data_IF_485453304901
#
_entry.id   IF_485453304901
#
_cell.length_a   1.000
_cell.length_b   1.000
_cell.length_c   1.000
_cell.angle_alpha   90.00
_cell.angle_beta   90.00
_cell.angle_gamma   90.00
#
_symmetry.space_group_name_H-M   'P 1'
#
loop_
_entity.id
_entity.type
_entity.pdbx_description
1 polymer ?
#
# COMPACT_ATOMS: atom_id res chain seq x y z
N UNK A 1 -15.37 -11.58 -9.43
CA UNK A 1 -14.68 -9.95 -8.83
C UNK A 1 -14.76 -9.73 -7.24
N UNK A 2 -13.81 -9.41 -6.79
CA UNK A 2 -13.53 -8.87 -5.40
C UNK A 2 -14.07 -7.81 -5.22
N UNK A 3 -14.95 -7.63 -3.69
CA UNK A 3 -15.45 -6.77 -3.18
C UNK A 3 -14.69 -5.73 -2.53
N UNK A 4 -14.16 -4.52 -3.07
CA UNK A 4 -13.38 -3.46 -2.58
C UNK A 4 -13.65 -2.42 -1.55
N UNK A 5 -13.38 -2.66 -0.16
CA UNK A 5 -13.20 -2.01 0.73
C UNK A 5 -13.13 -0.49 0.36
N UNK A 6 -12.61 0.16 -0.38
CA UNK A 6 -12.27 1.39 -0.97
C UNK A 6 -13.34 2.24 -1.74
N UNK A 7 -14.97 0.94 -2.45
CA UNK A 7 -15.45 1.37 -3.24
C UNK A 7 -16.35 2.64 -2.17
N UNK A 8 -17.00 2.07 -1.33
CA UNK A 8 -18.10 2.94 -0.20
C UNK A 8 -17.64 4.39 -0.21
N UNK A 9 -15.98 4.13 0.69
CA UNK A 9 -15.67 5.53 0.38
C UNK A 9 -15.28 6.35 -0.72
N UNK A 10 -14.91 5.75 -2.15
CA UNK A 10 -14.68 6.24 -3.35
C UNK A 10 -15.71 6.82 -3.71
N UNK A 11 -17.52 6.50 -3.79
CA UNK A 11 -18.66 6.62 -3.87
C UNK A 11 -18.77 8.69 -2.75
N UNK A 12 -18.73 8.25 -1.64
CA UNK A 12 -18.55 9.13 -1.18
C UNK A 12 -17.87 10.24 -0.97
N UNK A 13 -16.64 10.29 -1.60
CA UNK A 13 -15.78 11.60 -1.69
C UNK A 13 -15.92 12.07 -3.36
N UNK A 14 -16.62 11.50 -4.32
CA UNK A 14 -16.82 11.34 -5.46
C UNK A 14 -18.72 12.34 -5.66
N UNK A 15 -19.42 12.03 -4.47
CA UNK A 15 -20.39 13.19 -4.08
C UNK A 15 -19.96 14.34 -3.06
N UNK A 16 -18.47 14.57 -2.63
CA UNK A 16 -18.20 15.76 -2.47
C UNK A 16 -17.55 17.12 -2.78
N UNK A 17 -16.76 16.24 -4.36
CA UNK A 17 -15.36 16.42 -4.93
C UNK A 17 -15.70 16.37 -6.13
N UNK A 18 -15.83 17.63 -7.16
CA UNK A 18 -15.71 17.06 -8.84
C UNK A 18 -14.94 16.31 -9.42
N UNK A 19 -14.12 15.87 -9.06
CA UNK A 19 -12.96 14.73 -9.02
C UNK A 19 -12.63 14.00 -7.80
N UNK A 20 -12.19 12.71 -8.88
CA UNK A 20 -11.71 11.62 -7.45
C UNK A 20 -10.54 11.05 -8.49
N UNK A 21 -9.40 10.80 -7.60
CA UNK A 21 -8.23 9.62 -8.03
C UNK A 21 -8.51 8.60 -7.59
N UNK A 22 -8.22 7.31 -8.04
CA UNK A 22 -7.53 6.57 -7.70
C UNK A 22 -6.20 5.95 -8.11
N UNK A 23 -5.18 5.47 -6.90
CA UNK A 23 -3.87 5.85 -7.22
C UNK A 23 -3.11 4.29 -6.49
N UNK A 24 -2.52 3.61 -7.06
CA UNK A 24 -2.02 2.58 -6.28
C UNK A 24 -1.14 1.46 -7.72
N UNK A 25 -0.23 0.58 -7.10
CA UNK A 25 0.25 -0.05 -8.09
C UNK A 25 -0.07 -0.73 -9.13
N UNK A 26 0.38 -0.96 -10.13
CA UNK A 26 -0.35 -1.43 -11.45
C UNK A 26 -0.93 -2.76 -11.07
N UNK A 27 -2.15 -3.47 -11.74
CA UNK A 27 -2.15 -4.59 -11.69
C UNK A 27 -3.03 -4.25 -10.24
N UNK A 28 -3.51 -3.64 -9.63
CA UNK A 28 -3.53 -3.79 -8.05
C UNK A 28 -5.82 -3.44 -8.12
N UNK A 29 -5.90 -3.51 -9.49
CA UNK A 29 -7.71 -3.91 -9.73
C UNK A 29 -8.36 -1.94 -9.58
N UNK A 30 -7.24 -0.92 -9.95
CA UNK A 30 -8.02 0.38 -10.43
C UNK A 30 -8.88 0.48 -11.29
N UNK A 31 -9.22 0.22 -12.58
CA UNK A 31 -9.87 -0.17 -13.43
C UNK A 31 -11.20 -0.66 -12.89
N UNK A 32 -10.97 -1.86 -13.16
CA UNK A 32 -12.30 -2.38 -12.24
C UNK A 32 -13.07 -2.12 -11.17
N UNK A 33 -12.39 -1.56 -10.19
CA UNK A 33 -12.65 -0.62 -9.07
C UNK A 33 -13.55 0.59 -9.56
N UNK A 34 -13.12 1.07 -10.48
CA UNK A 34 -13.39 2.17 -11.17
C UNK A 34 -14.83 2.22 -12.14
N UNK A 35 -15.06 1.14 -12.34
CA UNK A 35 -16.18 0.59 -13.73
C UNK A 35 -16.71 0.22 -12.61
N UNK A 36 -17.13 -0.66 -11.78
CA UNK A 36 -17.95 -1.26 -10.79
C UNK A 36 -18.71 0.18 -9.98
N UNK A 37 -17.62 0.91 -9.31
CA UNK A 37 -17.81 2.11 -8.47
C UNK A 37 -18.90 2.83 -8.92
N UNK A 38 -19.04 3.42 -10.67
CA UNK A 38 -19.50 4.19 -11.74
C UNK A 38 -19.70 3.40 -12.73
N UNK A 39 -21.01 2.67 -12.52
CA UNK A 39 -21.34 1.88 -13.85
C UNK A 39 -22.32 3.08 -14.92
N UNK A 40 -22.27 2.76 -16.09
CA UNK A 40 -22.33 3.87 -17.02
C UNK A 40 -21.49 5.16 -17.20
N UNK A 41 -20.23 5.36 -16.41
CA UNK A 41 -19.44 6.17 -17.05
C UNK A 41 -18.92 5.69 -17.97
N UNK A 42 -18.23 6.65 -19.25
CA UNK A 42 -17.31 6.70 -20.26
C UNK A 42 -16.03 6.47 -19.65
N UNK A 43 -15.33 5.91 -20.47
CA UNK A 43 -14.39 5.45 -19.83
C UNK A 43 -13.22 5.58 -21.49
N UNK A 44 -12.06 6.11 -21.07
CA UNK A 44 -10.76 6.90 -21.88
C UNK A 44 -9.88 6.06 -21.48
N UNK A 45 -8.89 5.29 -22.19
CA UNK A 45 -7.86 4.58 -21.46
C UNK A 45 -6.61 5.42 -22.44
N UNK A 46 -6.09 6.00 -21.62
CA UNK A 46 -4.67 6.99 -22.57
C UNK A 46 -3.20 6.14 -22.53
N UNK A 47 -3.37 5.02 -22.41
CA UNK A 47 -2.44 4.12 -22.80
C UNK A 47 -2.43 4.18 -24.54
N UNK A 48 -3.79 3.14 -24.71
CA UNK A 48 -4.45 3.53 -26.40
C UNK A 48 -3.97 4.41 -26.87
N UNK A 49 -2.84 4.31 -27.79
CA UNK A 49 -2.37 5.61 -28.93
C UNK A 49 -3.20 6.70 -29.61
N UNK A 50 -4.30 6.42 -30.15
CA UNK A 50 -5.28 6.55 -30.80
C UNK A 50 -6.12 7.53 -29.90
N UNK A 51 -6.66 6.90 -28.68
CA UNK A 51 -7.10 8.00 -27.41
C UNK A 51 -5.84 8.72 -26.73
N UNK A 52 -5.04 8.20 -26.54
CA UNK A 52 -3.69 9.75 -26.22
C UNK A 52 -3.74 10.48 -27.01
N UNK A 53 -3.48 10.41 -28.32
CA UNK A 53 -3.44 11.11 -29.48
C UNK A 53 -4.63 12.19 -29.45
N UNK A 54 -5.74 12.08 -29.46
CA UNK A 54 -6.80 13.00 -29.18
C UNK A 54 -6.62 13.86 -28.26
N UNK A 55 -6.18 13.08 -27.07
CA UNK A 55 -6.22 14.37 -25.49
C UNK A 55 -4.83 15.19 -25.86
N UNK A 56 -4.09 14.58 -26.47
CA UNK A 56 -2.68 15.54 -26.70
C UNK A 56 -3.21 16.74 -27.51
N UNK A 57 -3.40 16.36 -28.99
CA UNK A 57 -4.32 17.38 -29.82
C UNK A 57 -5.20 18.61 -29.55
N UNK A 58 -6.21 17.81 -28.29
CA UNK A 58 -7.32 19.04 -28.20
C UNK A 58 -7.71 18.25 -26.86
N UNK A 59 -7.04 18.61 -26.05
CA UNK A 59 -7.02 17.82 -24.84
C UNK A 59 -8.98 18.41 -23.77
N UNK A 60 -9.24 19.32 -23.78
CA UNK A 60 -10.64 19.96 -23.60
C UNK A 60 -11.48 19.37 -24.65
N UNK A 61 -11.53 19.53 -26.07
CA UNK A 61 -12.28 18.86 -27.09
C UNK A 61 -12.47 17.32 -26.66
N UNK A 62 -11.22 16.92 -26.34
CA UNK A 62 -11.20 15.31 -26.34
C UNK A 62 -12.19 15.12 -24.76
N UNK A 63 -12.36 15.53 -23.83
CA UNK A 63 -12.70 15.30 -22.47
C UNK A 63 -14.45 15.73 -22.80
N UNK A 64 -15.03 16.83 -23.29
CA UNK A 64 -16.02 16.90 -23.79
C UNK A 64 -16.97 16.04 -24.47
N UNK A 65 -16.15 15.43 -25.70
CA UNK A 65 -16.63 14.37 -26.49
C UNK A 65 -16.28 13.34 -25.43
N UNK A 66 -15.86 12.66 -25.00
CA UNK A 66 -15.62 11.14 -24.21
C UNK A 66 -16.57 11.56 -23.00
N UNK A 67 -16.50 12.60 -22.48
CA UNK A 67 -17.66 12.74 -21.39
C UNK A 67 -19.39 12.38 -21.50
N UNK A 68 -19.50 11.13 -21.02
CA UNK A 68 -20.52 10.97 -21.34
C UNK A 68 -21.52 11.38 -20.60
N UNK A 69 -22.83 10.92 -20.25
CA UNK A 69 -24.61 12.06 -19.85
C UNK A 69 -23.93 11.89 -17.79
N UNK A 70 -23.02 10.92 -17.40
CA UNK A 70 -23.11 10.42 -15.97
C UNK A 70 -21.42 10.80 -15.98
N UNK A 71 -20.54 11.14 -16.47
CA UNK A 71 -19.29 11.32 -15.83
C UNK A 71 -18.13 10.10 -17.52
N UNK A 72 -16.98 10.98 -16.87
CA UNK A 72 -15.60 10.17 -17.20
C UNK A 72 -14.66 9.60 -16.64
N UNK A 73 -14.55 8.39 -17.10
CA UNK A 73 -12.98 7.22 -16.15
C UNK A 73 -11.75 7.82 -17.57
N UNK A 74 -10.73 8.50 -17.06
CA UNK A 74 -9.65 8.84 -17.63
C UNK A 74 -8.52 7.65 -16.86
N UNK A 75 -7.67 6.44 -17.48
CA UNK A 75 -7.43 5.15 -17.19
C UNK A 75 -5.94 5.55 -17.45
N UNK A 76 -4.75 5.27 -16.87
CA UNK A 76 -3.23 5.59 -17.15
C UNK A 76 -2.97 7.57 -17.60
N UNK A 77 -3.35 8.16 -17.18
CA UNK A 77 -4.06 9.65 -17.24
C UNK A 77 -2.17 10.50 -17.36
N UNK A 78 -1.03 9.56 -16.67
CA UNK A 78 -0.19 9.91 -16.92
C UNK A 78 0.63 10.07 -18.19
N UNK A 79 0.06 9.39 -19.14
CA UNK A 79 0.52 9.39 -20.47
C UNK A 79 0.19 10.55 -21.18
N UNK A 80 -0.74 11.09 -20.70
CA UNK A 80 -1.14 12.85 -21.38
C UNK A 80 -1.11 13.93 -20.15
N UNK A 81 0.06 14.35 -19.77
CA UNK A 81 0.12 15.36 -18.68
C UNK A 81 -0.48 16.54 -18.70
N UNK A 82 -1.04 16.79 -20.01
CA UNK A 82 -1.76 17.90 -20.34
C UNK A 82 -3.35 18.08 -20.46
N UNK A 83 -3.45 16.98 -19.57
CA UNK A 83 -5.08 16.79 -19.58
C UNK A 83 -5.34 16.79 -17.76
N UNK A 84 -4.63 17.29 -17.39
CA UNK A 84 -4.59 17.98 -16.06
C UNK A 84 -4.84 19.36 -16.15
N UNK A 85 -4.21 20.54 -16.87
CA UNK A 85 -5.26 21.54 -17.26
C UNK A 85 -6.54 21.88 -17.62
N UNK A 86 -6.65 20.76 -18.70
CA UNK A 86 -8.10 20.77 -19.32
C UNK A 86 -8.99 20.42 -18.42
N UNK A 87 -8.78 19.18 -17.59
CA UNK A 87 -9.47 19.02 -16.24
C UNK A 87 -10.49 19.80 -15.45
N UNK A 88 -9.09 21.12 -14.95
CA UNK A 88 -9.23 21.65 -14.16
C UNK A 88 -10.10 22.86 -15.03
N UNK A 89 -10.06 23.00 -16.48
CA UNK A 89 -10.74 24.04 -16.44
C UNK A 89 -12.11 23.70 -16.89
N UNK A 90 -12.43 22.00 -17.17
CA UNK A 90 -13.78 21.33 -17.50
C UNK A 90 -14.34 21.73 -16.25
N UNK A 91 -14.02 21.59 -14.95
CA UNK A 91 -14.26 21.41 -13.82
C UNK A 91 -14.80 23.03 -13.12
N UNK A 92 -14.20 23.59 -13.44
CA UNK A 92 -14.14 25.28 -13.08
C UNK A 92 -15.63 25.40 -13.75
N UNK A 93 -15.76 25.06 -15.12
CA UNK A 93 -16.65 25.74 -16.18
C UNK A 93 -18.18 25.27 -15.33
N UNK A 94 -17.91 24.32 -14.35
CA UNK A 94 -19.30 23.75 -13.13
C UNK A 94 -18.90 23.44 -12.22
N UNK A 95 -18.31 24.08 -11.54
CA UNK A 95 -17.51 23.89 -10.27
C UNK A 95 -18.83 22.92 -9.18
N UNK A 96 -19.91 23.11 -9.09
CA UNK A 96 -21.13 22.48 -8.56
C UNK A 96 -21.28 21.66 -8.84
N UNK A 97 -21.17 20.92 -9.88
CA UNK A 97 -21.42 19.38 -10.28
C UNK A 97 -20.25 18.27 -9.78
N UNK A 98 -20.29 17.60 -8.65
CA UNK A 98 -19.70 16.65 -8.07
C UNK A 98 -19.46 15.51 -8.87
N UNK A 99 -18.90 14.89 -8.65
CA UNK A 99 -18.52 13.31 -9.15
C UNK A 99 -18.47 13.14 -11.07
N UNK A 100 -17.91 13.91 -11.39
CA UNK A 100 -17.59 13.92 -12.90
C UNK A 100 -16.97 13.30 -13.37
N UNK A 101 -15.28 12.96 -12.41
CA UNK A 101 -14.34 12.49 -13.18
C UNK A 101 -14.07 11.85 -12.21
N UNK A 102 -13.37 10.48 -13.06
CA UNK A 102 -12.55 9.53 -12.22
C UNK A 102 -11.53 9.27 -12.91
N UNK A 103 -10.16 9.58 -12.24
CA UNK A 103 -9.00 9.69 -12.23
C UNK A 103 -8.06 8.29 -12.32
N UNK A 104 -7.54 7.54 -12.94
CA UNK A 104 -6.93 6.14 -12.28
C UNK A 104 -5.65 6.78 -12.73
N UNK A 105 -4.77 6.68 -12.15
CA UNK A 105 -3.14 6.35 -12.36
C UNK A 105 -2.02 5.21 -11.43
N UNK A 106 -0.90 4.72 -12.14
CA UNK A 106 -0.10 4.53 -11.07
C UNK A 106 0.24 5.73 -10.20
N UNK A 107 0.85 5.44 -8.89
CA UNK A 107 2.23 6.22 -8.60
C UNK A 107 3.04 6.29 -8.40
N UNK A 108 3.10 7.39 -9.41
CA UNK A 108 4.40 7.75 -9.89
C UNK A 108 4.17 9.62 -8.81
N UNK A 109 5.35 10.22 -9.35
CA UNK A 109 5.64 11.16 -8.74
C UNK A 109 5.32 12.39 -9.38
N UNK A 110 5.32 12.16 -10.32
CA UNK A 110 4.62 13.37 -11.92
C UNK A 110 3.47 13.57 -12.17
N UNK A 111 2.52 12.04 -11.66
CA UNK A 111 1.17 11.71 -11.86
C UNK A 111 0.63 13.13 -10.09
N UNK A 112 1.29 12.09 -8.97
CA UNK A 112 0.91 13.20 -7.90
C UNK A 112 1.02 14.41 -7.96
N UNK A 113 2.05 14.85 -8.47
CA UNK A 113 2.06 16.17 -8.42
C UNK A 113 1.51 16.99 -9.77
N UNK A 114 1.10 15.90 -10.50
CA UNK A 114 0.41 17.15 -11.83
C UNK A 114 -1.35 16.75 -10.95
N UNK A 115 -1.99 16.15 -10.04
CA UNK A 115 -3.04 16.08 -9.51
C UNK A 115 -2.80 17.43 -8.19
N UNK A 116 -1.90 17.58 -7.51
CA UNK A 116 -1.47 18.69 -6.47
C UNK A 116 -1.43 19.74 -7.13
N UNK A 117 -0.77 20.10 -7.81
CA UNK A 117 -0.53 21.42 -8.45
C UNK A 117 -1.61 22.06 -9.33
N UNK A 118 -2.33 21.17 -10.38
CA UNK A 118 -3.69 21.64 -11.43
C UNK A 118 -5.20 21.15 -10.75
N UNK A 119 -5.33 20.48 -9.95
CA UNK A 119 -6.35 19.94 -9.09
C UNK A 119 -6.61 20.19 -7.92
N UNK A 120 -5.74 21.16 -6.84
CA UNK A 120 -6.12 21.36 -5.96
C UNK A 120 -7.27 21.91 -5.45
N UNK A 121 -8.11 21.35 -4.16
CA UNK A 121 -9.45 21.54 -3.72
C UNK A 121 -10.33 21.24 -4.80
N UNK A 122 -10.44 20.68 -5.94
CA UNK A 122 -11.17 19.90 -7.06
C UNK A 122 -11.05 18.55 -6.54
N UNK A 123 -9.98 17.61 -6.31
CA UNK A 123 -10.13 16.16 -6.34
C UNK A 123 -9.69 15.43 -4.96
N UNK A 124 -10.37 14.60 -4.85
CA UNK A 124 -9.74 13.60 -3.71
C UNK A 124 -8.98 12.77 -4.26
N UNK A 125 -8.14 11.88 -3.17
CA UNK A 125 -7.12 11.03 -3.91
C UNK A 125 -7.62 9.57 -2.85
N UNK A 126 -8.02 8.38 -3.53
CA UNK A 126 -7.81 7.44 -2.94
C UNK A 126 -6.76 6.26 -3.22
N UNK A 127 -6.15 5.83 -2.33
CA UNK A 127 -5.25 5.23 -2.28
C UNK A 127 -5.54 3.83 -2.61
N UNK A 128 -5.57 3.02 -3.45
CA UNK A 128 -5.69 1.57 -3.85
C UNK A 128 -4.51 0.09 -3.94
N UNK A 129 -4.83 -0.01 -2.29
CA UNK A 129 -3.45 -1.79 -2.23
C UNK A 129 -4.05 -2.27 -3.02
N UNK A 130 -3.18 -3.61 -2.91
CA UNK A 130 -3.66 -4.92 -3.36
C UNK A 130 -4.95 -5.20 -2.12
N UNK A 131 -5.27 -6.32 -2.42
CA UNK A 131 -6.46 -7.27 -1.77
C UNK A 131 -6.10 -7.28 -0.07
N UNK A 132 -6.71 -6.93 0.53
CA UNK A 132 -6.91 -7.19 1.95
C UNK A 132 -7.45 -8.96 1.88
N UNK A 133 -6.95 -9.41 3.65
CA UNK A 133 -7.65 -10.38 3.79
C UNK A 133 -9.04 -10.97 3.70
N UNK A 134 -9.71 -9.52 3.77
CA UNK A 134 -10.97 -9.61 3.82
C UNK A 134 -11.98 -9.60 2.78
N UNK A 135 -11.11 -8.71 1.74
CA UNK A 135 -11.41 -8.24 0.30
C UNK A 135 -11.23 -9.78 -0.61
N UNK A 136 -10.29 -10.49 -0.22
CA UNK A 136 -9.41 -11.98 -0.68
C UNK A 136 -11.14 -12.95 -0.99
N UNK A 137 -11.69 -12.66 0.25
CA UNK A 137 -12.70 -13.96 0.49
C UNK A 137 -13.85 -13.64 0.01
N UNK A 138 -13.84 -12.43 -0.44
CA UNK A 138 -15.34 -11.94 -1.15
C UNK A 138 -15.84 -12.41 -2.65
N UNK A 139 -14.26 -13.08 -3.39
CA UNK A 139 -14.83 -13.37 -5.16
C UNK A 139 -14.90 -14.44 -4.89
N UNK A 140 -15.17 -14.23 -6.45
CA UNK A 140 -15.95 -15.86 -7.02
C UNK A 140 -14.94 -16.69 -6.74
N UNK A 141 -13.84 -16.63 -6.91
CA UNK A 141 -12.98 -17.36 -6.39
C UNK A 141 -12.29 -16.95 -4.78
N UNK A 142 -12.65 -17.27 -3.69
CA UNK A 142 -12.74 -16.82 -1.89
C UNK A 142 -10.86 -17.10 -2.04
N UNK A 143 -10.01 -16.30 -1.39
CA UNK A 143 -8.66 -16.99 -1.16
C UNK A 143 -8.53 -16.30 0.28
N UNK A 144 -8.44 -17.65 1.30
CA UNK A 144 -7.82 -17.58 2.54
C UNK A 144 -6.96 -16.95 3.02
N UNK A 145 -6.83 -16.29 4.03
CA UNK A 145 -5.37 -15.64 4.71
C UNK A 145 -4.16 -16.30 4.51
N UNK A 146 -4.16 -17.66 4.92
CA UNK A 146 -3.16 -18.56 4.44
C UNK A 146 -2.72 -18.26 2.91
N UNK A 147 -3.02 -18.54 1.97
CA UNK A 147 -3.21 -18.28 0.81
C UNK A 147 -2.70 -17.36 0.63
N UNK A 148 -3.67 -16.14 0.77
CA UNK A 148 -2.78 -14.43 0.59
C UNK A 148 -1.53 -14.09 1.12
N UNK A 149 -1.31 -14.98 2.16
CA UNK A 149 0.17 -14.30 3.01
C UNK A 149 1.05 -15.57 2.13
N UNK A 150 1.02 -16.72 1.43
CA UNK A 150 1.81 -17.16 0.65
C UNK A 150 2.24 -16.16 -0.53
N UNK A 151 1.11 -16.15 -1.17
CA UNK A 151 0.94 -15.49 -2.42
C UNK A 151 0.85 -13.88 -2.69
N UNK A 152 0.29 -13.08 -2.07
CA UNK A 152 0.56 -12.00 -1.90
C UNK A 152 -1.30 -11.67 -2.46
N UNK A 153 -1.30 -10.24 -2.53
CA UNK A 153 -2.61 -9.78 -2.43
C UNK A 153 -3.44 -9.36 -3.95
N UNK A 154 -2.26 -9.21 -4.87
CA UNK A 154 -2.61 -9.33 -6.31
C UNK A 154 -3.84 -10.11 -6.93
N UNK A 155 -4.93 -9.52 -7.49
CA UNK A 155 -5.71 -10.52 -7.87
C UNK A 155 -5.01 -11.49 -9.14
N UNK A 156 -4.27 -11.28 -10.05
CA UNK A 156 -4.09 -11.72 -11.16
C UNK A 156 -2.67 -12.95 -10.20
N UNK A 157 -2.09 -12.54 -9.70
CA UNK A 157 -1.22 -13.87 -8.45
C UNK A 157 -2.45 -14.62 -7.71
N UNK A 158 -3.53 -14.06 -7.38
CA UNK A 158 -4.22 -15.25 -6.68
C UNK A 158 -4.64 -15.96 -7.38
N UNK A 159 -4.67 -15.87 -9.28
CA UNK A 159 -5.89 -17.00 -9.95
C UNK A 159 -4.37 -18.18 -10.83
N UNK A 160 -3.66 -17.74 -10.80
CA UNK A 160 -2.35 -18.30 -11.13
C UNK A 160 -1.21 -18.82 -10.66
N UNK A 161 0.02 -19.43 -11.34
CA UNK A 161 0.88 -19.70 -10.70
C UNK A 161 1.70 -18.49 -10.20
N UNK A 162 1.70 -17.94 -8.78
CA UNK A 162 1.91 -16.95 -8.40
C UNK A 162 3.64 -16.20 -8.71
N UNK A 163 4.65 -17.22 -8.64
CA UNK A 163 5.84 -17.52 -9.03
C UNK A 163 6.05 -16.71 -10.53
N UNK A 164 5.53 -17.36 -11.24
CA UNK A 164 5.20 -17.12 -12.63
C UNK A 164 5.29 -15.45 -13.14
N UNK A 165 3.85 -14.89 -12.11
CA UNK A 165 3.34 -14.13 -12.42
C UNK A 165 4.23 -13.07 -11.82
N UNK A 166 4.70 -13.18 -10.50
CA UNK A 166 5.58 -11.78 -9.61
C UNK A 166 6.94 -12.03 -11.01
N UNK A 167 7.29 -13.20 -11.68
CA UNK A 167 8.56 -12.93 -12.19
C UNK A 167 8.09 -12.15 -13.60
N UNK A 168 7.10 -12.16 -14.61
CA UNK A 168 6.38 -11.56 -14.92
C UNK A 168 6.31 -10.21 -14.70
N UNK A 169 5.85 -9.76 -13.48
CA UNK A 169 5.63 -8.38 -13.04
C UNK A 169 6.87 -7.66 -12.74
N UNK A 170 7.96 -8.15 -12.06
CA UNK A 170 8.84 -7.48 -11.81
C UNK A 170 9.51 -7.21 -12.71
N UNK A 171 9.92 -7.98 -13.98
CA UNK A 171 10.28 -8.04 -15.65
C UNK A 171 9.75 -6.68 -16.07
N UNK A 172 8.54 -6.48 -15.73
CA UNK A 172 7.99 -5.33 -16.41
C UNK A 172 8.09 -4.17 -16.32
N UNK A 173 8.19 -4.48 -14.83
CA UNK A 173 8.37 -3.26 -13.52
C UNK A 173 9.84 -2.64 -13.52
N UNK A 174 10.44 -3.57 -13.68
CA UNK A 174 12.00 -3.12 -13.76
C UNK A 174 13.02 -2.77 -15.24
N UNK A 175 11.71 -3.23 -16.24
CA UNK A 175 12.79 -3.09 -17.28
C UNK A 175 11.94 -1.74 -18.25
N UNK A 176 10.58 -2.00 -17.72
CA UNK A 176 9.74 -0.62 -18.42
C UNK A 176 8.85 0.04 -17.54
N UNK A 177 8.30 0.37 -16.22
CA UNK A 177 7.54 1.31 -15.61
C UNK A 177 8.81 2.48 -14.68
N UNK A 178 9.67 1.56 -13.99
CA UNK A 178 10.19 2.42 -13.00
C UNK A 178 11.90 3.03 -14.33
N UNK A 179 12.34 2.94 -15.24
CA UNK A 179 12.86 3.71 -16.95
C UNK A 179 11.77 4.73 -17.06
N UNK A 180 10.59 4.71 -16.85
CA UNK A 180 9.72 6.20 -17.07
C UNK A 180 9.15 6.80 -16.00
N UNK A 181 9.36 6.48 -14.47
CA UNK A 181 9.66 7.28 -13.54
C UNK A 181 10.88 7.95 -13.26
N UNK A 182 11.68 7.94 -14.13
CA UNK A 182 13.13 8.93 -14.40
C UNK A 182 14.42 7.76 -13.68
N UNK A 183 13.95 6.53 -13.32
CA UNK A 183 15.24 5.50 -12.90
C UNK A 183 15.90 4.97 -14.05
N UNK A 184 16.67 6.10 -14.01
CA UNK A 184 18.01 5.30 -14.90
C UNK A 184 18.95 4.08 -14.30
N UNK A 185 18.33 3.24 -14.00
CA UNK A 185 19.41 1.93 -13.13
C UNK A 185 19.24 0.39 -14.29
N UNK A 186 20.03 0.09 -13.99
CA UNK A 186 20.44 -1.40 -14.76
C UNK A 186 19.24 -2.16 -14.11
N UNK A 187 18.29 -3.02 -14.81
CA UNK A 187 17.05 -4.12 -14.28
C UNK A 187 17.92 -5.00 -13.15
N UNK A 188 18.99 -5.31 -13.48
CA UNK A 188 19.37 -6.77 -12.33
C UNK A 188 20.22 -6.00 -10.74
N UNK A 189 20.61 -4.45 -11.56
CA UNK A 189 20.38 -3.87 -9.79
C UNK A 189 19.72 -3.56 -9.40
N UNK A 190 18.62 -3.28 -9.68
CA UNK A 190 16.89 -2.75 -9.11
C UNK A 190 17.00 -3.99 -8.94
N UNK A 191 16.42 -5.13 -9.48
CA UNK A 191 16.38 -6.75 -8.76
C UNK A 191 17.38 -6.90 -7.55
N UNK A 192 18.82 -6.94 -7.41
CA UNK A 192 19.41 -7.13 -6.31
C UNK A 192 18.94 -6.24 -5.41
N UNK A 193 18.89 -5.06 -5.51
CA UNK A 193 18.64 -4.34 -4.77
C UNK A 193 17.21 -4.30 -3.68
N UNK A 194 16.07 -5.16 -4.47
CA UNK A 194 14.83 -5.73 -3.96
C UNK A 194 14.84 -6.77 -3.21
N UNK A 195 15.83 -7.62 -3.75
CA UNK A 195 16.35 -8.89 -3.04
C UNK A 195 16.80 -8.49 -1.35
N UNK A 196 17.99 -7.72 -1.56
CA UNK A 196 18.59 -7.04 -0.24
C UNK A 196 17.40 -6.53 0.82
N UNK A 197 16.49 -5.53 0.03
CA UNK A 197 15.50 -5.56 1.03
C UNK A 197 14.35 -6.53 1.71
N UNK A 198 13.95 -8.03 0.56
CA UNK A 198 13.18 -8.24 1.42
C UNK A 198 14.23 -9.28 2.47
N UNK A 199 15.91 -9.35 2.41
CA UNK A 199 15.79 -10.08 3.30
C UNK A 199 16.17 -8.96 4.59
N UNK A 200 16.25 -8.17 4.84
CA UNK A 200 15.65 -6.98 5.62
C UNK A 200 14.40 -6.68 6.22
N UNK A 201 13.94 -7.43 5.77
CA UNK A 201 12.05 -6.74 5.60
C UNK A 201 11.90 -7.15 7.03
N UNK A 202 10.51 -6.04 7.88
CA UNK A 202 10.62 -5.99 8.93
C UNK A 202 11.94 -5.43 9.95
N UNK A 203 13.08 -5.34 9.22
CA UNK A 203 13.91 -4.68 10.04
C UNK A 203 14.22 -3.26 9.68
N UNK A 204 15.16 -2.82 10.43
CA UNK A 204 15.89 -1.55 10.76
C UNK A 204 16.47 -1.23 9.38
N UNK A 205 16.25 -0.12 8.53
CA UNK A 205 16.48 0.56 7.14
C UNK A 205 17.94 0.76 7.48
N UNK A 206 18.89 -0.02 6.55
CA UNK A 206 20.47 0.77 6.83
C UNK A 206 21.00 0.74 5.19
N UNK A 207 20.64 1.89 4.77
CA UNK A 207 21.05 2.52 3.42
C UNK A 207 22.75 2.66 2.98
N UNK A 208 23.38 2.81 4.16
CA UNK A 208 24.80 2.85 4.35
C UNK A 208 25.43 1.24 4.01
N UNK A 209 24.30 0.73 4.45
CA UNK A 209 25.04 -1.17 4.28
C UNK A 209 24.81 -1.27 3.17
N UNK A 210 23.76 -0.88 1.93
CA UNK A 210 23.04 -1.48 1.19
C UNK A 210 23.95 -0.77 0.41
N UNK A 211 24.54 0.41 -0.23
CA UNK A 211 25.37 1.39 -0.67
C UNK A 211 26.86 0.60 -1.06
N UNK A 212 27.17 -0.01 0.59
CA UNK A 212 28.45 -0.66 0.19
C UNK A 212 28.68 -2.18 -0.20
N UNK A 213 27.04 -2.74 -0.19
CA UNK A 213 26.81 -4.10 -0.49
C UNK A 213 26.68 -4.12 -2.14
N UNK A 214 26.40 -3.31 -2.51
CA UNK A 214 25.90 -2.76 -4.12
C UNK A 214 26.79 -1.93 -4.61
N UNK A 215 28.06 -1.45 -4.00
CA UNK A 215 29.12 -0.67 -4.80
C UNK A 215 28.40 0.56 -5.26
N UNK A 216 27.33 1.28 -4.88
CA UNK A 216 26.72 2.71 -5.03
C UNK A 216 27.03 3.94 -4.26
N UNK A 217 26.71 4.53 -4.14
CA UNK A 217 26.58 5.84 -3.11
C UNK A 217 25.35 5.38 -2.17
N UNK A 218 25.51 6.09 -0.87
CA UNK A 218 24.14 6.33 -0.11
C UNK A 218 22.99 6.99 -0.70
N UNK A 219 22.96 7.94 -1.29
CA UNK A 219 22.08 9.05 -2.35
C UNK A 219 21.56 8.47 -3.02
N UNK A 220 22.65 7.02 -4.43
CA UNK A 220 22.10 6.40 -4.78
C UNK A 220 20.73 5.44 -4.36
N UNK A 221 20.91 5.01 -3.33
CA UNK A 221 20.11 3.77 -2.70
C UNK A 221 18.94 4.50 -1.87
N UNK A 222 18.97 5.82 -1.34
CA UNK A 222 17.58 6.30 -0.96
C UNK A 222 17.30 6.77 -2.00
N UNK A 223 17.50 7.17 -3.02
CA UNK A 223 16.51 8.09 -4.41
C UNK A 223 16.07 6.55 -4.99
N UNK A 224 16.50 5.23 -4.83
CA UNK A 224 15.40 4.07 -5.93
C UNK A 224 14.90 3.81 -4.67
N UNK A 225 15.02 3.74 -3.32
CA UNK A 225 13.90 3.18 -2.36
C UNK A 225 13.11 4.45 -1.84
N UNK A 226 12.96 5.61 -2.29
CA UNK A 226 12.48 6.73 -2.25
C UNK A 226 11.10 6.58 -4.06
N UNK A 227 12.01 5.52 -4.69
CA UNK A 227 10.79 5.72 -6.21
C UNK A 227 9.88 4.41 -5.88
N UNK A 228 10.67 3.09 -5.17
CA UNK A 228 10.36 1.90 -5.05
C UNK A 228 9.07 2.49 -3.75
N UNK A 229 9.34 3.04 -2.73
CA UNK A 229 8.43 3.60 -2.29
C UNK A 229 6.94 3.69 -2.88
N UNK A 230 7.16 5.18 -3.48
CA UNK A 230 6.08 5.59 -4.14
C UNK A 230 5.53 5.04 -5.10
N UNK A 231 5.94 3.30 -5.57
CA UNK A 231 5.00 2.74 -6.42
C UNK A 231 4.79 1.55 -5.69
N UNK A 232 4.50 1.62 -4.67
CA UNK A 232 3.95 0.97 -3.40
C UNK A 232 4.28 -0.58 -3.12
N UNK A 233 5.76 -0.75 -3.63
CA UNK A 233 6.36 -1.81 -3.59
C UNK A 233 6.60 -1.92 -2.32
N UNK A 234 7.54 -0.70 -1.41
CA UNK A 234 7.95 -0.86 -0.30
C UNK A 234 7.40 0.08 0.49
N UNK A 235 7.56 -0.12 2.07
CA UNK A 235 7.09 0.98 2.92
C UNK A 235 8.13 1.22 3.95
N UNK A 236 8.52 2.57 4.25
CA UNK A 236 9.69 2.52 5.32
C UNK A 236 8.46 3.31 6.29
N UNK A 237 8.16 2.03 7.26
CA UNK A 237 7.42 2.53 8.92
C UNK A 237 8.85 3.57 9.54
N UNK A 238 8.20 4.43 9.95
CA UNK A 238 9.03 5.74 10.75
C UNK A 238 8.60 5.06 12.43
N UNK A 239 9.73 6.10 12.87
CA UNK A 239 9.43 5.55 14.50
C UNK A 239 8.75 6.27 14.84
N UNK A 240 8.27 6.05 16.06
CA UNK A 240 7.62 7.08 17.05
C UNK A 240 8.14 7.20 18.02
N UNK A 241 8.05 9.12 18.09
CA UNK A 241 8.77 10.03 18.74
C UNK A 241 7.77 10.48 19.59
N UNK A 242 8.24 10.31 20.95
CA UNK A 242 7.30 11.68 22.27
C UNK A 242 8.91 11.58 23.15
N UNK A 243 8.78 12.62 23.42
CA UNK A 243 9.80 13.64 24.23
C UNK A 243 9.76 12.79 25.32
N UNK A 244 10.35 11.54 25.78
CA UNK A 244 10.56 10.86 26.87
C UNK A 244 12.10 10.71 26.69
N UNK A 245 12.73 11.18 27.58
CA UNK A 245 14.11 10.85 27.93
C UNK A 245 14.67 9.53 27.23
N UNK A 246 14.51 8.58 26.91
CA UNK A 246 15.13 7.63 26.39
C UNK A 246 15.07 7.43 25.01
N UNK A 247 16.50 7.31 24.53
CA UNK A 247 17.23 6.79 23.31
C UNK A 247 16.49 6.13 22.47
N UNK A 248 15.71 6.43 21.58
CA UNK A 248 15.35 5.68 20.38
C UNK A 248 15.74 5.60 18.94
N UNK A 249 15.41 4.61 18.40
CA UNK A 249 15.85 4.12 17.24
C UNK A 249 15.39 5.20 16.25
N UNK A 250 16.21 5.81 15.51
CA UNK A 250 16.03 6.83 14.93
C UNK A 250 15.61 6.15 13.22
N UNK A 251 16.51 5.29 12.70
CA UNK A 251 16.18 4.48 11.37
C UNK A 251 14.80 4.05 11.70
N UNK A 252 13.80 4.04 10.52
CA UNK A 252 12.72 3.40 9.85
C UNK A 252 12.86 1.89 9.43
N UNK A 253 12.09 1.00 9.70
CA UNK A 253 11.98 -0.28 9.54
C UNK A 253 11.35 0.17 7.69
N UNK A 254 11.99 -1.39 7.19
CA UNK A 254 11.70 -1.34 5.78
C UNK A 254 10.58 -2.67 5.62
N UNK A 255 9.52 -2.78 4.56
CA UNK A 255 8.26 -4.00 4.43
C UNK A 255 8.54 -3.80 3.11
N UNK A 256 8.65 -4.92 2.31
CA UNK A 256 7.71 -4.91 1.32
C UNK A 256 6.46 -5.27 1.32
N UNK A 257 5.65 -4.62 0.85
CA UNK A 257 4.04 -4.25 0.91
C UNK A 257 3.25 -5.56 0.52
N UNK A 258 3.59 -6.62 -0.28
CA UNK A 258 2.63 -7.36 -0.60
C UNK A 258 4.42 -8.74 -0.37
N UNK A 259 3.50 -9.64 0.63
CA UNK A 259 4.17 -10.77 1.22
C UNK A 259 4.62 -12.14 -0.47
N UNK A 260 3.15 -11.79 -1.56
CA UNK A 260 4.10 -12.48 -2.52
C UNK A 260 5.02 -12.07 -3.31
N UNK A 261 5.60 -11.01 -3.49
CA UNK A 261 6.48 -10.20 -3.61
C UNK A 261 7.70 -10.41 -2.82
N UNK A 262 7.38 -10.67 -1.54
CA UNK A 262 8.45 -11.03 -0.82
C UNK A 262 8.83 -12.32 -1.23
N UNK A 263 8.28 -13.37 -0.61
CA UNK A 263 8.40 -15.03 -0.81
C UNK A 263 8.80 -15.21 -2.35
N UNK A 264 8.28 -14.33 -3.21
CA UNK A 264 9.34 -14.72 -4.38
C UNK A 264 10.68 -14.22 -4.89
N UNK A 265 10.93 -13.16 -4.11
CA UNK A 265 12.53 -13.02 -4.03
C UNK A 265 13.51 -13.90 -3.41
N UNK A 266 12.59 -14.21 -2.37
CA UNK A 266 13.34 -14.88 -0.79
C UNK A 266 13.62 -16.68 -1.51
N UNK A 267 12.58 -17.00 -3.18
CA UNK A 267 12.52 -18.09 -3.00
C UNK A 267 11.59 -19.34 -2.68
N UNK A 268 10.44 -18.69 -1.92
CA UNK A 268 9.70 -19.28 -1.43
C UNK A 268 8.90 -19.66 -2.08
N UNK A 269 8.40 -21.15 -2.41
CA UNK A 269 6.81 -21.39 -3.40
C UNK A 269 6.15 -22.11 -2.47
N UNK A 270 5.76 -22.46 -1.60
CA UNK A 270 4.90 -23.27 -0.91
C UNK A 270 5.06 -23.15 0.78
N UNK A 271 3.92 -23.32 1.34
CA UNK A 271 3.34 -23.38 2.91
C UNK A 271 4.69 -24.28 3.45
N UNK A 272 5.21 -24.91 3.01
CA UNK A 272 6.13 -25.96 3.90
C UNK A 272 7.32 -24.89 3.67
N UNK A 273 7.89 -24.87 2.56
CA UNK A 273 8.93 -24.00 2.71
C UNK A 273 9.11 -22.32 3.36
N UNK A 274 7.86 -21.99 3.80
CA UNK A 274 7.48 -20.89 4.16
C UNK A 274 7.48 -20.99 6.14
N UNK A 275 7.18 -21.86 6.41
CA UNK A 275 6.85 -22.46 7.46
C UNK A 275 8.26 -23.08 8.12
N UNK A 276 9.21 -23.31 7.38
CA UNK A 276 10.56 -23.46 7.53
C UNK A 276 11.87 -22.56 7.50
N UNK A 277 10.71 -21.19 6.64
CA UNK A 277 11.90 -20.50 6.55
C UNK A 277 12.45 -19.29 7.44
N UNK A 278 13.70 -19.00 7.75
CA UNK A 278 13.89 -17.72 8.38
C UNK A 278 13.32 -16.95 8.95
N UNK A 279 12.93 -16.50 7.64
CA UNK A 279 12.07 -14.76 7.01
C UNK A 279 10.47 -15.15 7.52
N UNK A 280 10.23 -16.34 8.11
CA UNK A 280 8.73 -16.61 8.14
C UNK A 280 8.12 -15.66 9.57
N UNK A 281 8.76 -15.36 10.21
CA UNK A 281 8.32 -14.23 11.51
C UNK A 281 8.49 -12.80 11.21
N UNK A 282 9.28 -12.15 10.02
CA UNK A 282 9.34 -11.19 9.15
C UNK A 282 8.38 -11.03 8.39
N UNK A 283 8.42 -12.26 7.72
CA UNK A 283 7.16 -12.35 6.50
C UNK A 283 5.37 -12.17 7.19
N UNK A 284 5.53 -12.78 8.51
CA UNK A 284 4.29 -12.49 8.97
C UNK A 284 3.99 -11.73 9.96
N UNK A 285 4.96 -10.98 10.38
CA UNK A 285 4.73 -9.40 10.67
C UNK A 285 4.31 -8.67 9.54
N UNK A 286 4.61 -8.46 8.32
CA UNK A 286 4.92 -7.78 7.43
C UNK A 286 3.69 -8.13 6.64
N UNK A 287 2.82 -9.38 6.71
CA UNK A 287 1.19 -9.63 6.23
C UNK A 287 0.61 -8.99 7.55
N UNK A 288 0.49 -8.92 8.37
CA UNK A 288 -0.30 -8.82 9.67
C UNK A 288 -0.57 -6.96 9.34
N UNK A 289 0.89 -6.69 9.75
CA UNK A 289 1.08 -4.50 9.36
C UNK A 289 0.03 -4.16 8.50
N UNK A 290 0.42 -4.54 6.88
CA UNK A 290 -0.14 -4.24 5.57
C UNK A 290 -1.38 -4.57 5.78
N UNK A 291 -2.26 -5.69 6.14
CA UNK A 291 -3.40 -5.63 6.12
C UNK A 291 -4.54 -4.98 6.79
N UNK A 292 -3.73 -4.50 8.05
CA UNK A 292 -4.35 -3.79 9.33
C UNK A 292 -4.50 -2.03 8.33
N UNK A 293 -2.97 -1.94 8.08
CA UNK A 293 -2.70 -1.00 7.58
C UNK A 293 -3.75 -0.45 6.34
N UNK A 294 -4.15 -1.68 5.31
CA UNK A 294 -5.24 -1.28 4.00
C UNK A 294 -6.31 -1.00 4.83
N UNK A 295 -7.15 -1.51 5.87
CA UNK A 295 -8.31 -1.76 6.27
C UNK A 295 -8.28 -0.15 6.84
N UNK A 296 -7.38 0.23 7.86
CA UNK A 296 -7.24 1.14 8.26
C UNK A 296 -7.05 2.64 7.63
N UNK A 297 -6.88 2.73 6.35
CA UNK A 297 -7.01 3.71 5.75
C UNK A 297 -8.14 4.60 5.07
N UNK A 298 -8.86 3.04 4.97
CA UNK A 298 -10.37 3.20 4.47
C UNK A 298 -11.52 3.34 5.84
N UNK A 299 -11.15 2.54 6.87
CA UNK A 299 -12.02 3.38 7.83
C UNK A 299 -11.75 4.16 8.47
N UNK A 300 -10.28 4.89 8.76
CA UNK A 300 -9.84 6.07 9.24
C UNK A 300 -8.84 6.86 8.52
N UNK A 301 -9.10 7.64 7.45
CA UNK A 301 -8.51 8.56 6.67
C UNK A 301 -7.70 9.54 7.28
N UNK A 302 -6.49 9.26 7.21
CA UNK A 302 -5.85 10.42 8.34
C UNK A 302 -5.18 9.76 9.74
N UNK A 303 -4.87 8.81 9.54
CA UNK A 303 -4.26 8.02 10.89
C UNK A 303 -3.49 7.87 10.60
N UNK A 304 -2.36 7.69 11.27
CA UNK A 304 -0.54 7.62 11.26
C UNK A 304 0.18 6.57 11.47
N UNK A 305 0.47 5.76 10.64
CA UNK A 305 1.15 4.31 11.23
C UNK A 305 2.84 5.15 11.38
N UNK A 306 3.46 4.21 12.81
CA UNK A 306 4.90 3.62 13.27
C UNK A 306 5.07 2.53 13.74
N UNK A 307 6.31 2.49 14.30
CA UNK A 307 6.81 1.61 14.70
C UNK A 307 7.42 2.66 16.45
N UNK A 308 7.49 1.33 17.55
CA UNK A 308 8.48 1.84 18.39
C UNK A 308 9.15 1.21 18.97
N UNK A 309 10.59 1.44 19.54
CA UNK A 309 11.84 0.42 19.45
C UNK A 309 12.73 1.51 20.56
N UNK A 310 13.29 1.23 21.66
CA UNK A 310 14.64 1.62 22.43
C UNK A 310 15.66 1.15 21.77
N UNK A 311 16.44 1.49 22.46
CA UNK A 311 17.62 1.11 21.95
C UNK A 311 18.19 -0.02 22.80
N UNK A 312 17.80 -0.76 23.54
CA UNK A 312 18.20 -1.84 24.41
C UNK A 312 17.16 -2.60 23.68
N UNK A 313 16.06 -2.83 23.01
CA UNK A 313 15.79 -3.51 22.02
C UNK A 313 13.84 -4.16 21.84
N UNK A 314 13.60 -2.99 22.94
CA UNK A 314 12.12 -3.54 23.47
C UNK A 314 11.32 -2.43 22.65
N UNK A 315 10.63 -3.27 21.46
CA UNK A 315 9.52 -3.09 20.32
C UNK A 315 8.17 -3.05 20.61
N UNK A 316 7.43 -2.04 20.01
CA UNK A 316 6.19 -2.37 19.32
C UNK A 316 6.17 -1.90 17.94
N UNK A 317 5.79 -3.42 16.78
CA UNK A 317 5.97 -3.60 15.85
C UNK A 317 5.40 -2.74 15.00
N UNK A 318 3.68 -2.18 15.93
CA UNK A 318 2.64 -1.40 15.00
C UNK A 318 1.94 -0.57 15.86
N UNK A 319 2.43 0.95 15.68
CA UNK A 319 1.60 1.57 16.56
C UNK A 319 0.67 3.05 15.68
N UNK A 320 -0.44 3.00 15.79
CA UNK A 320 -1.58 3.69 15.02
C UNK A 320 -2.16 5.17 15.60
N UNK A 321 -1.52 5.83 14.93
CA UNK A 321 -2.44 7.43 15.34
C UNK A 321 -3.92 7.90 15.11
N UNK A 322 -4.43 7.89 15.73
CA UNK A 322 -5.98 8.80 15.03
C UNK A 322 -6.23 9.78 15.66
N UNK A 323 -5.44 10.44 15.66
CA UNK A 323 -5.40 11.71 16.32
C UNK A 323 -4.67 11.85 17.75
N UNK A 324 -5.45 11.82 19.28
CA UNK A 324 -4.67 11.73 19.84
C UNK A 324 -4.49 10.18 20.29
N UNK A 325 -5.48 8.96 19.88
CA UNK A 325 -5.75 7.80 20.50
C UNK A 325 -4.82 7.12 19.50
N UNK A 326 -3.93 6.54 20.73
CA UNK A 326 -3.17 5.69 20.20
C UNK A 326 -3.32 4.41 20.33
N UNK A 327 -3.52 3.43 19.40
CA UNK A 327 -3.22 1.88 19.14
C UNK A 327 -1.60 0.98 18.86
N UNK A 328 -1.55 0.02 19.90
CA UNK A 328 -0.59 -1.17 19.83
C UNK A 328 -0.69 -1.96 19.51
N UNK A 329 -0.12 -2.64 18.23
CA UNK A 329 -0.33 -4.05 17.62
C UNK A 329 1.34 -4.72 17.58
N UNK A 330 1.14 -5.99 18.17
CA UNK A 330 2.14 -6.86 18.54
C UNK A 330 2.07 -7.92 17.79
N UNK A 331 2.91 -8.59 16.83
CA UNK A 331 2.72 -9.26 15.81
C UNK A 331 3.52 -10.80 16.11
N UNK A 332 2.82 -12.08 16.51
CA UNK A 332 3.28 -13.16 17.26
C UNK A 332 3.15 -14.45 16.06
N UNK A 333 4.14 -15.21 15.77
CA UNK A 333 3.53 -16.35 15.01
C UNK A 333 3.18 -17.26 15.94
N UNK A 334 3.32 -17.41 17.30
CA UNK A 334 2.72 -18.26 18.52
C UNK A 334 1.82 -17.46 19.46
N UNK A 335 1.35 -18.39 20.29
CA UNK A 335 0.92 -18.11 21.52
C UNK A 335 1.83 -16.96 22.56
N UNK A 336 1.50 -15.53 23.05
CA UNK A 336 2.25 -15.17 23.40
C UNK A 336 2.74 -15.54 25.08
N UNK A 337 3.94 -15.27 25.17
CA UNK A 337 4.00 -15.80 26.61
C UNK A 337 3.61 -14.56 27.74
N UNK A 338 4.04 -14.92 28.85
CA UNK A 338 3.70 -13.85 30.11
C UNK A 338 5.10 -12.47 30.31
N UNK A 339 5.79 -12.98 29.77
CA UNK A 339 6.88 -12.05 29.71
C UNK A 339 6.81 -10.95 28.14
N UNK A 340 6.21 -11.90 27.21
CA UNK A 340 5.63 -10.73 26.12
C UNK A 340 4.71 -9.70 26.24
N UNK A 341 3.71 -10.19 27.05
CA UNK A 341 3.00 -9.27 28.18
C UNK A 341 3.10 -7.97 28.92
N UNK A 342 4.01 -8.35 29.61
CA UNK A 342 4.50 -7.00 30.09
C UNK A 342 5.24 -6.29 29.49
N UNK A 343 6.49 -6.53 28.80
CA UNK A 343 7.38 -6.17 27.79
C UNK A 343 6.80 -4.77 27.29
N UNK A 344 5.14 -5.40 26.40
CA UNK A 344 4.17 -4.78 26.07
C UNK A 344 3.69 -3.71 26.59
N UNK A 345 3.41 -3.98 28.20
CA UNK A 345 2.38 -3.21 28.94
C UNK A 345 3.38 -2.10 29.25
N UNK A 346 4.72 -2.23 29.18
CA UNK A 346 5.56 -1.10 29.66
C UNK A 346 5.94 -0.30 28.43
N UNK A 347 6.52 -1.01 27.52
CA UNK A 347 6.16 -0.22 25.82
C UNK A 347 5.00 0.70 25.46
N UNK A 348 3.81 0.29 25.61
CA UNK A 348 2.05 0.95 26.19
C UNK A 348 2.61 2.53 26.46
N UNK A 349 3.06 2.36 27.59
CA UNK A 349 3.29 3.45 28.71
C UNK A 349 4.33 4.28 28.13
N UNK A 350 5.42 4.26 27.26
CA UNK A 350 6.03 4.83 26.40
C UNK A 350 5.45 5.62 25.62
N UNK A 351 4.91 4.70 25.00
CA UNK A 351 4.32 5.08 23.01
C UNK A 351 2.61 5.23 23.56
N UNK A 352 2.36 5.85 24.52
CA UNK A 352 0.97 6.66 25.12
C UNK A 352 0.00 5.49 24.30
N UNK A 353 0.02 4.23 24.20
CA UNK A 353 -0.77 3.34 23.90
C UNK A 353 -2.15 3.28 24.90
N UNK A 354 -3.28 3.65 24.15
CA UNK A 354 -4.37 3.37 24.94
C UNK A 354 -4.89 1.55 25.25
N UNK A 355 -4.53 1.23 24.09
CA UNK A 355 -4.79 -0.26 23.79
C UNK A 355 -4.08 -1.46 23.32
N UNK A 356 -3.76 -2.28 23.20
CA UNK A 356 -2.76 -3.34 22.59
C UNK A 356 -3.21 -4.38 22.21
N UNK A 357 -2.78 -4.57 20.66
CA UNK A 357 -3.45 -6.17 20.36
C UNK A 357 -2.09 -7.09 20.27
N UNK A 358 -2.11 -8.62 20.49
CA UNK A 358 -1.48 -8.84 20.31
C UNK A 358 -1.78 -10.07 18.83
N UNK A 359 -1.31 -9.88 18.09
CA UNK A 359 -2.14 -11.08 16.74
C UNK A 359 -1.33 -11.68 16.50
N UNK A 360 -1.93 -13.09 16.15
CA UNK A 360 -1.19 -13.68 16.26
C UNK A 360 -2.13 -15.48 15.20
N UNK A 361 -1.38 -16.76 14.84
CA UNK A 361 -2.52 -17.59 13.93
C UNK A 361 -3.39 -18.40 14.72
N UNK A 362 -3.68 -18.31 15.71
CA UNK A 362 -4.48 -18.72 16.28
C UNK A 362 -6.01 -18.06 16.66
N UNK A 363 -7.04 -18.92 16.94
CA UNK A 363 -8.48 -18.56 16.73
C UNK A 363 -9.23 -18.12 18.39
N UNK A 364 -10.00 -16.85 18.03
CA UNK A 364 -10.83 -16.25 19.42
C UNK A 364 -9.56 -14.84 19.66
N UNK A 365 -10.11 -14.73 20.81
CA UNK A 365 -10.15 -13.32 21.57
C UNK A 365 -10.04 -13.40 22.68
N UNK A 366 -8.95 -12.71 23.67
CA UNK A 366 -8.62 -13.49 25.14
C UNK A 366 -8.24 -12.23 25.54
N UNK A 367 -8.53 -11.62 26.74
CA UNK A 367 -7.67 -10.38 27.31
C UNK A 367 -6.89 -11.30 28.34
N UNK A 368 -5.52 -10.49 28.17
CA UNK A 368 -4.19 -10.99 28.84
C UNK A 368 -3.66 -10.23 30.42
N UNK A 369 -4.24 -8.83 29.81
CA UNK A 369 -3.58 -8.07 31.03
C UNK A 369 -5.21 -6.91 30.71
N UNK A 370 -4.74 -5.43 31.81
CA UNK A 370 -5.76 -4.47 31.75
C UNK A 370 -5.15 -3.67 30.34
N UNK A 371 -6.26 -3.71 29.51
CA UNK A 371 -5.79 -2.70 27.66
C UNK A 371 -5.28 -3.32 27.13
N UNK A 372 -4.82 -4.88 27.29
CA UNK A 372 -4.16 -5.80 26.33
C UNK A 372 -4.86 -7.11 26.07
N UNK A 373 -5.06 -6.91 24.73
CA UNK A 373 -5.81 -8.58 24.18
C UNK A 373 -4.54 -8.95 23.76
N UNK A 374 -5.51 -10.23 23.36
CA UNK A 374 -4.68 -11.54 22.39
C UNK A 374 -5.88 -11.71 21.64
N UNK A 375 -5.60 -11.35 19.60
CA UNK A 375 -6.40 -11.56 19.09
C UNK A 375 -6.14 -12.51 17.88
N UNK A 376 -6.61 -14.27 17.59
CA UNK A 376 -6.24 -14.52 16.07
C UNK A 376 -6.39 -13.45 14.69
N UNK A 377 -5.89 -13.89 13.82
CA UNK A 377 -5.77 -13.07 12.29
C UNK A 377 -7.22 -13.35 12.07
N UNK A 378 -8.29 -14.44 12.23
CA UNK A 378 -9.58 -14.65 11.87
C UNK A 378 -10.28 -13.07 12.20
N UNK A 379 -10.18 -12.86 13.73
CA UNK A 379 -10.66 -12.09 14.00
C UNK A 379 -10.76 -10.62 14.08
N UNK A 380 -9.03 -10.23 13.80
CA UNK A 380 -8.78 -9.33 12.85
C UNK A 380 -8.86 -9.02 11.99
N UNK A 381 -9.08 -9.87 11.08
CA UNK A 381 -9.24 -9.14 9.25
C UNK A 381 -10.54 -8.85 10.07
N UNK A 382 -11.58 -9.26 9.98
CA UNK A 382 -13.12 -8.43 10.02
C UNK A 382 -13.64 -7.35 10.83
N UNK A 383 -12.30 -6.73 11.56
CA UNK A 383 -12.45 -5.58 11.97
C UNK A 383 -11.09 -5.02 11.91
N UNK A 384 -10.99 -3.22 13.23
CA UNK A 384 -10.05 -2.64 12.75
C UNK A 384 -9.82 -2.97 14.20
N UNK A 385 -8.40 -3.15 15.00
CA UNK A 385 -7.74 -3.02 16.44
C UNK A 385 -8.30 -1.89 16.92
#
# INVERSE_FOLDING_TARGET
>A
MYQRLAAARLQALARAFPAVAILGARQAGKTTLAKTAFPGFACADLEDPAVAQRFRDDPRTAIDAAAGSRGLILDEVQAVPQVFAALRGAIDTDRQRNGRFVILGSAQPSLVRGVAESLAGRIAVVDLDPLSACEAETGERPCGWRDLWLKGGFPDALRGEFRDWWEAYLRMLLERDLPQYGVAADPLFLRRLLTMLAHQHAGLFNASALAGSLGVSYHTVQRYVDVLEAVFLIRRLSPWFRNVGKRLTKSPKVYLRDTGLLHHLLNIGSHDELANHPSRGASWEGFVIEDVLRRERVAHPGSQPWFWRTAAGAEIDLVISRGNVHVAVEVKTARPHGRAVRTLADAMTDASAERAWIVDQASGIEALAPRIARAGFDEVRTGTP
#
